data_IF_378608386653
#
_entry.id   IF_378608386653
#
_cell.length_a   1.000
_cell.length_b   1.000
_cell.length_c   1.000
_cell.angle_alpha   90.00
_cell.angle_beta   90.00
_cell.angle_gamma   90.00
#
_symmetry.space_group_name_H-M   'P 1'
#
loop_
_entity.id
_entity.type
_entity.pdbx_description
1 polymer ?
#
# COMPACT_ATOMS: atom_id res chain seq x y z
N UNK A 1 67.67 -21.07 -15.40
CA UNK A 1 66.99 -21.79 -14.24
C UNK A 1 65.34 -22.73 -14.88
N UNK A 2 65.53 -23.71 -14.24
CA UNK A 2 64.61 -24.27 -14.36
C UNK A 2 63.73 -24.30 -13.28
N UNK A 3 62.12 -23.99 -13.94
CA UNK A 3 61.34 -23.93 -12.35
C UNK A 3 60.91 -25.32 -12.25
N UNK A 4 60.52 -25.11 -10.99
CA UNK A 4 60.15 -26.81 -10.65
C UNK A 4 58.21 -26.64 -10.91
N UNK A 5 57.71 -27.63 -11.49
CA UNK A 5 56.63 -27.54 -12.00
C UNK A 5 56.23 -29.38 -11.25
N UNK A 6 54.23 -29.02 -11.19
CA UNK A 6 53.60 -30.18 -10.43
C UNK A 6 54.60 -30.49 -9.21
N UNK A 7 54.42 -31.65 -8.83
CA UNK A 7 54.93 -31.96 -7.40
C UNK A 7 55.81 -31.26 -6.58
N UNK A 8 56.54 -30.49 -7.37
CA UNK A 8 57.64 -29.36 -6.82
C UNK A 8 57.94 -28.31 -6.92
N UNK A 9 56.65 -27.55 -7.54
CA UNK A 9 56.28 -26.65 -7.62
C UNK A 9 56.59 -26.14 -6.20
N UNK A 10 56.55 -24.67 -5.85
CA UNK A 10 56.78 -23.78 -4.84
C UNK A 10 55.86 -22.53 -5.24
N UNK A 11 55.42 -22.02 -3.95
CA UNK A 11 54.92 -20.67 -3.96
C UNK A 11 54.86 -19.95 -2.87
N UNK A 12 54.83 -18.44 -2.92
CA UNK A 12 55.68 -17.58 -2.09
C UNK A 12 54.16 -17.63 -1.19
N UNK A 13 53.95 -17.80 0.50
CA UNK A 13 53.16 -16.96 0.96
C UNK A 13 53.00 -15.72 1.14
N UNK A 14 51.36 -14.85 0.99
CA UNK A 14 51.24 -13.86 0.80
C UNK A 14 51.50 -13.30 2.29
N UNK A 15 51.42 -13.75 3.11
CA UNK A 15 51.76 -13.17 4.83
C UNK A 15 53.06 -13.00 4.83
N UNK A 16 53.85 -13.83 4.51
CA UNK A 16 55.64 -14.07 5.32
C UNK A 16 56.18 -13.56 3.82
N UNK A 17 55.97 -13.63 2.43
CA UNK A 17 56.75 -13.61 1.79
C UNK A 17 57.96 -14.98 1.45
N UNK A 18 57.49 -15.74 2.02
CA UNK A 18 58.58 -16.67 2.74
C UNK A 18 58.58 -17.85 1.41
N UNK A 19 58.78 -18.84 0.62
CA UNK A 19 58.61 -19.81 -0.48
C UNK A 19 58.25 -20.81 0.34
N UNK A 20 57.76 -21.78 0.31
CA UNK A 20 57.00 -22.47 0.64
C UNK A 20 56.48 -23.77 -0.56
N UNK A 21 56.49 -25.19 -0.32
CA UNK A 21 56.00 -26.45 -1.45
C UNK A 21 54.61 -26.19 -1.46
N UNK A 22 54.49 -26.29 -3.05
CA UNK A 22 52.86 -25.73 -3.49
C UNK A 22 51.99 -26.33 -3.09
N UNK A 23 51.62 -27.93 -2.57
CA UNK A 23 51.06 -28.45 -1.56
C UNK A 23 50.51 -28.40 0.08
N UNK A 24 51.61 -27.48 0.19
CA UNK A 24 50.97 -26.92 1.54
C UNK A 24 50.51 -25.23 1.65
N UNK A 25 49.99 -25.19 0.62
CA UNK A 25 48.89 -23.68 -0.03
C UNK A 25 47.44 -24.66 0.99
N UNK A 26 47.26 -23.09 1.65
CA UNK A 26 45.78 -23.09 1.73
C UNK A 26 45.11 -21.17 1.34
N UNK A 27 44.18 -21.39 0.95
CA UNK A 27 43.34 -20.20 0.44
C UNK A 27 42.79 -19.70 1.88
N UNK A 28 43.24 -18.62 2.32
CA UNK A 28 42.24 -17.75 3.67
C UNK A 28 41.18 -17.40 3.12
N UNK A 29 39.98 -16.68 3.93
CA UNK A 29 38.51 -16.11 3.44
C UNK A 29 38.62 -15.22 2.93
N UNK A 30 40.06 -13.70 3.00
CA UNK A 30 40.38 -12.84 2.92
C UNK A 30 40.91 -12.88 1.21
N UNK A 31 40.96 -14.65 0.89
CA UNK A 31 41.59 -14.69 -0.72
C UNK A 31 43.00 -14.72 -0.89
N UNK A 32 43.85 -14.36 0.23
CA UNK A 32 45.22 -14.56 0.59
C UNK A 32 45.16 -16.59 0.34
N UNK A 33 46.97 -16.64 -0.56
CA UNK A 33 47.25 -17.73 -0.55
C UNK A 33 48.36 -18.06 0.50
N UNK A 34 48.59 -18.66 1.88
CA UNK A 34 49.12 -18.74 3.25
C UNK A 34 49.92 -20.12 3.25
N UNK A 35 50.67 -20.49 4.01
CA UNK A 35 51.15 -22.00 3.65
C UNK A 35 50.59 -22.31 5.31
N UNK A 36 49.98 -23.66 5.42
CA UNK A 36 49.58 -24.28 6.80
C UNK A 36 49.65 -23.79 8.01
N UNK A 37 50.80 -23.13 8.39
CA UNK A 37 51.40 -23.29 9.17
C UNK A 37 50.79 -21.44 10.07
N UNK A 38 50.66 -20.74 8.71
CA UNK A 38 50.71 -19.47 8.46
C UNK A 38 48.78 -19.28 8.57
N UNK A 39 48.05 -20.24 8.54
CA UNK A 39 46.83 -20.22 8.36
C UNK A 39 45.77 -19.63 9.51
N UNK A 40 45.02 -18.68 8.92
CA UNK A 40 44.13 -18.34 10.19
C UNK A 40 42.41 -18.22 9.95
N UNK A 41 41.45 -18.90 10.79
CA UNK A 41 40.10 -19.25 10.37
C UNK A 41 39.65 -17.28 10.49
N UNK A 42 38.51 -17.43 9.58
CA UNK A 42 37.52 -16.32 9.34
C UNK A 42 37.22 -15.74 11.26
N UNK A 43 37.44 -14.98 11.50
CA UNK A 43 36.92 -14.21 12.94
C UNK A 43 35.41 -14.83 13.00
N UNK A 44 35.10 -14.68 14.23
CA UNK A 44 33.29 -15.01 14.06
C UNK A 44 32.28 -13.51 14.09
N UNK A 45 33.60 -12.70 14.70
CA UNK A 45 32.85 -11.47 14.26
C UNK A 45 32.82 -10.64 13.05
N UNK A 46 33.45 -10.91 11.99
CA UNK A 46 33.33 -10.91 10.55
C UNK A 46 32.76 -11.35 9.96
N UNK A 47 31.79 -12.33 10.43
CA UNK A 47 30.33 -13.04 10.20
C UNK A 47 29.42 -11.91 10.19
N UNK A 48 28.53 -11.92 9.32
CA UNK A 48 27.35 -10.84 9.15
C UNK A 48 26.37 -11.80 10.18
N UNK A 49 26.07 -10.86 10.99
CA UNK A 49 24.84 -10.98 12.44
C UNK A 49 23.99 -11.72 11.80
N UNK A 50 23.33 -12.95 12.46
CA UNK A 50 22.31 -14.06 11.74
C UNK A 50 21.44 -13.20 12.51
N UNK A 51 20.51 -12.68 11.91
CA UNK A 51 19.18 -12.32 12.63
C UNK A 51 18.18 -13.03 12.49
N UNK A 52 17.91 -13.29 13.82
CA UNK A 52 16.73 -14.09 14.37
C UNK A 52 15.97 -13.80 13.35
N UNK A 53 15.42 -14.85 13.06
CA UNK A 53 13.64 -14.68 12.59
C UNK A 53 12.75 -14.15 13.35
N UNK A 54 12.59 -12.72 13.44
CA UNK A 54 11.61 -12.42 14.25
C UNK A 54 9.88 -13.26 13.76
N UNK A 55 9.44 -13.87 14.77
CA UNK A 55 8.41 -14.71 14.78
C UNK A 55 7.22 -14.30 14.67
N UNK A 56 7.38 -12.59 14.85
CA UNK A 56 5.84 -11.74 14.80
C UNK A 56 6.12 -11.12 13.36
N UNK A 57 7.40 -11.03 12.57
CA UNK A 57 7.68 -10.56 11.80
C UNK A 57 7.10 -11.49 10.52
N UNK A 58 6.05 -11.09 9.22
CA UNK A 58 5.83 -11.62 8.08
C UNK A 58 6.77 -11.90 7.15
N UNK A 59 7.25 -12.93 6.79
CA UNK A 59 8.08 -12.88 5.48
C UNK A 59 7.73 -12.30 4.58
N UNK A 60 6.47 -12.63 4.12
CA UNK A 60 5.41 -12.00 2.85
C UNK A 60 4.39 -11.37 3.55
N UNK A 61 4.49 -9.65 3.47
CA UNK A 61 3.38 -9.32 4.07
C UNK A 61 1.93 -9.03 2.63
N UNK A 62 1.47 -9.77 3.38
CA UNK A 62 0.10 -9.89 2.46
C UNK A 62 -1.38 -9.40 3.43
N UNK A 63 -0.79 -8.02 4.10
CA UNK A 63 -2.24 -7.76 5.01
C UNK A 63 -3.47 -7.96 3.90
N UNK A 64 -4.36 -8.60 4.96
CA UNK A 64 -5.89 -8.61 4.40
C UNK A 64 -6.54 -6.77 4.46
N UNK A 65 -6.73 -6.58 3.23
CA UNK A 65 -7.09 -5.44 3.04
C UNK A 65 -8.53 -5.26 3.78
N UNK A 66 -8.28 -5.15 5.38
CA UNK A 66 -9.47 -4.64 6.22
C UNK A 66 -9.92 -3.67 5.47
N UNK A 67 -11.28 -3.58 4.84
CA UNK A 67 -11.73 -2.42 4.44
C UNK A 67 -12.54 -1.73 6.13
N UNK A 68 -11.64 -1.24 6.79
CA UNK A 68 -11.78 -0.73 7.93
C UNK A 68 -13.92 0.36 7.08
N UNK A 69 -14.59 -0.06 7.87
CA UNK A 69 -15.40 1.21 8.00
C UNK A 69 -15.06 2.86 7.65
N UNK A 70 -14.71 3.00 6.85
CA UNK A 70 -14.35 4.70 6.53
C UNK A 70 -15.42 5.31 7.11
N UNK A 71 -14.90 6.08 8.37
CA UNK A 71 -15.97 6.61 9.49
C UNK A 71 -16.24 8.26 8.27
N UNK A 72 -15.60 8.53 7.67
CA UNK A 72 -15.83 9.39 6.57
C UNK A 72 -15.13 9.51 5.52
N UNK A 73 -15.83 9.40 4.42
CA UNK A 73 -15.29 9.45 3.16
C UNK A 73 -15.04 10.56 2.37
N UNK A 74 -13.73 11.09 2.05
CA UNK A 74 -13.83 12.46 0.96
C UNK A 74 -14.26 12.08 -0.63
N UNK A 75 -15.38 12.30 -1.16
CA UNK A 75 -15.45 12.35 -2.61
C UNK A 75 -14.79 13.04 -3.03
N UNK A 76 -14.00 14.22 -3.46
CA UNK A 76 -14.02 15.30 -4.56
C UNK A 76 -14.24 16.21 -5.04
N UNK A 77 -14.12 16.97 -5.97
CA UNK A 77 -14.66 17.80 -6.61
C UNK A 77 -16.24 16.97 -7.18
N UNK A 78 -17.21 17.95 -6.90
CA UNK A 78 -18.60 18.05 -7.61
C UNK A 78 -18.93 16.27 -7.79
N UNK A 79 -18.93 15.50 -6.89
CA UNK A 79 -19.24 14.30 -6.77
C UNK A 79 -20.55 14.02 -6.93
N UNK A 80 -21.38 14.61 -7.46
CA UNK A 80 -22.98 14.22 -7.38
C UNK A 80 -23.43 14.73 -8.92
N UNK A 81 -23.69 13.96 -9.32
CA UNK A 81 -24.62 13.93 -10.46
C UNK A 81 -26.15 13.98 -10.61
N UNK A 82 -27.04 15.46 -10.57
CA UNK A 82 -28.25 15.21 -10.44
C UNK A 82 -28.54 14.28 -12.10
N UNK A 83 -29.55 13.81 -12.06
CA UNK A 83 -30.39 13.11 -12.98
C UNK A 83 -31.07 13.62 -13.91
N UNK A 84 -32.12 13.25 -14.86
CA UNK A 84 -33.06 14.12 -15.88
C UNK A 84 -33.67 15.40 -14.96
N UNK A 85 -34.21 16.41 -15.59
CA UNK A 85 -35.33 17.50 -14.95
C UNK A 85 -36.27 16.70 -14.68
N UNK A 86 -37.01 17.38 -13.09
CA UNK A 86 -38.45 16.85 -12.53
C UNK A 86 -37.49 15.60 -11.83
N UNK A 87 -36.56 15.20 -12.13
CA UNK A 87 -36.32 14.09 -11.21
C UNK A 87 -35.35 13.83 -10.03
N UNK A 88 -36.16 13.36 -8.59
CA UNK A 88 -35.04 13.24 -7.41
C UNK A 88 -33.66 12.36 -7.11
N UNK A 89 -33.80 11.74 -8.48
CA UNK A 89 -32.51 11.08 -8.22
C UNK A 89 -31.31 11.62 -8.56
N UNK A 90 -30.15 11.18 -7.85
CA UNK A 90 -28.68 11.75 -7.73
C UNK A 90 -27.87 10.15 -7.86
N UNK A 91 -26.93 10.79 -8.75
CA UNK A 91 -25.62 10.03 -9.04
C UNK A 91 -24.82 10.13 -7.88
N UNK A 92 -24.07 9.26 -7.28
CA UNK A 92 -22.51 9.37 -6.39
C UNK A 92 -21.66 9.02 -7.30
N UNK A 93 -20.62 9.55 -7.24
CA UNK A 93 -19.22 9.38 -7.36
C UNK A 93 -18.41 9.33 -6.52
N UNK A 94 -17.97 7.91 -5.89
CA UNK A 94 -17.40 7.69 -4.52
C UNK A 94 -16.60 6.03 -5.09
N UNK A 95 -14.89 6.37 -5.54
CA UNK A 95 -13.85 5.63 -5.96
C UNK A 95 -14.12 4.27 -5.19
N UNK A 96 -13.94 3.30 -5.57
CA UNK A 96 -13.91 2.31 -4.53
C UNK A 96 -15.05 2.40 -3.31
N UNK A 97 -15.86 2.18 -3.47
CA UNK A 97 -17.09 2.46 -2.05
C UNK A 97 -17.06 1.26 -0.99
N UNK A 98 -16.70 0.16 -2.05
CA UNK A 98 -17.30 -0.80 -0.70
C UNK A 98 -19.05 -1.13 -0.07
N UNK A 99 -19.60 -0.42 -1.08
CA UNK A 99 -20.87 -0.28 -0.34
C UNK A 99 -21.74 -1.39 -0.66
N UNK A 100 -22.81 -1.85 -0.63
CA UNK A 100 -23.55 -2.81 -0.90
C UNK A 100 -25.08 -1.83 -1.47
N UNK A 101 -25.78 -2.45 -2.16
CA UNK A 101 -27.77 -1.56 -2.48
C UNK A 101 -28.05 -1.59 -1.32
N UNK A 102 -28.77 -1.11 -0.75
CA UNK A 102 -29.79 -0.78 0.73
C UNK A 102 -28.90 -0.23 1.71
N UNK A 103 -27.46 -0.21 1.67
CA UNK A 103 -27.04 0.34 2.49
C UNK A 103 -27.56 2.13 3.00
N UNK A 104 -26.93 2.81 4.22
CA UNK A 104 -27.42 3.85 4.48
C UNK A 104 -26.71 5.02 4.88
N UNK A 105 -26.16 5.87 3.74
CA UNK A 105 -25.02 6.84 3.79
C UNK A 105 -25.80 8.01 3.79
N UNK A 106 -24.52 8.90 5.19
CA UNK A 106 -25.41 9.99 5.31
C UNK A 106 -23.94 11.46 4.43
N UNK A 107 -24.83 11.91 4.24
CA UNK A 107 -23.38 12.85 3.30
C UNK A 107 -23.49 14.48 4.54
N UNK A 108 -22.07 14.94 4.24
CA UNK A 108 -21.80 16.07 5.21
C UNK A 108 -21.04 17.36 3.93
N UNK A 109 -20.80 18.15 4.43
CA UNK A 109 -20.20 19.73 3.44
C UNK A 109 -20.67 19.61 2.34
N UNK A 110 -22.10 19.86 2.10
CA UNK A 110 -22.02 19.84 0.72
C UNK A 110 -23.44 20.77 0.47
N UNK A 111 -22.62 21.17 -0.82
CA UNK A 111 -23.14 22.56 -1.57
C UNK A 111 -24.42 22.25 -2.28
N UNK A 112 -25.09 23.09 -2.06
CA UNK A 112 -26.38 22.74 -2.70
C UNK A 112 -26.47 22.95 -4.37
N UNK A 113 -26.89 22.18 -5.24
CA UNK A 113 -26.83 22.20 -6.58
C UNK A 113 -27.75 22.08 -7.33
N UNK A 114 -28.39 22.84 -8.23
CA UNK A 114 -29.20 22.26 -9.37
C UNK A 114 -31.09 21.77 -8.95
N UNK A 115 -31.66 22.39 -7.82
CA UNK A 115 -32.34 22.88 -7.25
C UNK A 115 -32.52 21.88 -5.77
N UNK A 116 -31.40 21.10 -5.72
CA UNK A 116 -31.03 20.45 -4.07
C UNK A 116 -30.93 21.44 -3.10
N UNK A 117 -31.55 22.11 -2.12
CA UNK A 117 -30.25 22.54 -0.92
C UNK A 117 -29.96 21.46 -0.38
N UNK A 118 -28.63 22.23 0.46
CA UNK A 118 -27.63 21.38 1.15
C UNK A 118 -28.28 20.75 2.97
N UNK A 119 -29.59 21.34 3.00
CA UNK A 119 -30.48 20.57 4.02
C UNK A 119 -31.10 19.39 3.80
N UNK A 120 -31.67 18.83 2.34
CA UNK A 120 -31.69 18.24 1.82
C UNK A 120 -31.25 16.85 1.44
N UNK A 121 -29.65 17.61 0.96
CA UNK A 121 -28.88 16.34 1.03
C UNK A 121 -27.69 15.86 2.33
N UNK A 122 -27.91 16.71 2.82
CA UNK A 122 -26.93 16.85 4.30
C UNK A 122 -28.48 16.12 5.78
N UNK A 123 -29.49 15.25 4.98
CA UNK A 123 -30.22 14.80 6.06
C UNK A 123 -29.54 13.55 6.85
N UNK A 124 -29.98 14.12 8.19
CA UNK A 124 -29.46 13.59 8.91
C UNK A 124 -29.56 11.91 9.27
N UNK A 125 -30.94 11.31 9.33
CA UNK A 125 -31.07 9.66 9.13
C UNK A 125 -30.39 9.18 7.60
N UNK A 126 -29.23 9.90 6.64
CA UNK A 126 -29.07 9.20 5.48
C UNK A 126 -29.82 8.93 4.33
N UNK A 127 -29.54 8.61 3.61
CA UNK A 127 -30.21 8.15 2.29
C UNK A 127 -29.88 6.26 2.18
N UNK A 128 -30.80 5.86 1.80
CA UNK A 128 -30.57 3.86 1.71
C UNK A 128 -30.22 4.80 0.36
N UNK A 129 -29.08 3.59 -0.46
CA UNK A 129 -28.23 3.82 -1.54
C UNK A 129 -28.41 2.72 -2.46
N UNK A 130 -28.80 2.90 -4.00
CA UNK A 130 -28.70 1.39 -4.66
C UNK A 130 -27.31 1.92 -5.56
N UNK A 131 -26.61 0.41 -5.41
CA UNK A 131 -24.81 0.33 -6.42
C UNK A 131 -25.41 0.24 -8.20
N UNK A 132 -24.82 1.00 -8.36
CA UNK A 132 -24.42 0.66 -9.71
C UNK A 132 -23.46 0.36 -10.33
N UNK A 133 -21.79 0.87 -9.53
CA UNK A 133 -21.23 -0.51 -9.46
C UNK A 133 -20.25 0.17 -8.37
N UNK A 134 -18.67 -0.50 -8.39
CA UNK A 134 -17.69 -0.45 -7.68
C UNK A 134 -17.45 0.89 -7.22
N UNK A 135 -17.41 2.24 -8.02
CA UNK A 135 -17.41 3.47 -8.16
C UNK A 135 -18.47 4.44 -8.19
N UNK A 136 -19.73 3.77 -8.71
CA UNK A 136 -20.95 4.57 -8.30
C UNK A 136 -22.03 4.10 -7.91
N UNK A 137 -22.67 4.75 -7.01
CA UNK A 137 -24.04 5.04 -6.50
C UNK A 137 -25.31 5.71 -6.84
N UNK A 138 -26.53 5.15 -6.54
CA UNK A 138 -27.42 6.22 -6.65
C UNK A 138 -28.37 6.40 -5.26
N UNK A 139 -28.98 7.48 -5.20
CA UNK A 139 -30.10 8.02 -4.12
C UNK A 139 -31.11 8.79 -4.76
N UNK A 140 -32.36 8.93 -3.99
CA UNK A 140 -33.47 9.49 -4.41
C UNK A 140 -33.30 10.60 -2.92
N UNK A 141 -33.50 11.78 -3.32
CA UNK A 141 -33.69 12.68 -2.77
C UNK A 141 -35.16 13.24 -1.95
N UNK A 142 -34.84 12.92 -0.43
CA UNK A 142 -36.18 13.25 0.00
C UNK A 142 -37.40 14.45 -0.43
N UNK A 143 -36.73 15.33 -0.80
CA UNK A 143 -37.37 16.46 -1.71
C UNK A 143 -36.83 17.53 -3.01
N UNK A 144 -37.48 17.93 -3.38
CA UNK A 144 -36.74 18.86 -4.25
C UNK A 144 -36.51 17.71 -5.51
N UNK A 145 -36.81 18.51 -6.75
CA UNK A 145 -36.05 18.06 -7.86
C UNK A 145 -35.45 18.68 -8.60
N UNK A 146 -34.65 17.88 -10.15
CA UNK A 146 -33.23 18.63 -10.60
C UNK A 146 -33.94 19.42 -11.74
N UNK A 147 -33.50 20.86 -11.13
CA UNK A 147 -34.40 22.31 -12.07
C UNK A 147 -33.53 21.60 -13.58
N UNK A 148 -32.37 21.47 -13.75
CA UNK A 148 -31.57 21.50 -15.64
C UNK A 148 -31.72 19.90 -16.07
N UNK A 149 -30.71 19.21 -14.96
CA UNK A 149 -30.90 17.65 -15.04
C UNK A 149 -29.41 17.99 -15.30
N UNK A 150 -28.18 16.62 -15.34
CA UNK A 150 -26.88 16.23 -15.98
C UNK A 150 -26.07 17.55 -15.35
N UNK A 151 -26.06 17.67 -14.28
CA UNK A 151 -24.99 19.06 -13.61
C UNK A 151 -24.76 18.17 -12.45
N UNK A 152 -23.74 18.69 -12.11
CA UNK A 152 -22.23 17.90 -11.42
C UNK A 152 -22.44 19.04 -10.33
N UNK A 153 -22.70 18.96 -9.02
CA UNK A 153 -22.60 19.14 -8.09
C UNK A 153 -21.76 18.88 -6.96
N UNK A 154 -21.96 19.81 -5.22
CA UNK A 154 -21.71 18.92 -3.97
C UNK A 154 -20.39 19.58 -3.57
N UNK A 155 -19.63 20.60 -4.10
CA UNK A 155 -18.47 21.14 -4.12
C UNK A 155 -17.17 20.49 -3.78
N UNK A 156 -16.69 20.99 -3.30
CA UNK A 156 -15.04 20.06 -2.76
C UNK A 156 -14.76 19.41 -1.95
N UNK A 157 -15.52 19.87 -1.02
CA UNK A 157 -15.59 19.07 0.51
C UNK A 157 -16.83 18.16 0.95
N UNK A 158 -17.27 17.73 0.12
CA UNK A 158 -18.20 16.61 -0.04
C UNK A 158 -18.12 15.77 0.76
N UNK A 159 -18.40 14.79 1.81
CA UNK A 159 -18.06 13.56 2.46
C UNK A 159 -19.24 12.47 3.01
N UNK A 160 -18.88 11.26 2.59
CA UNK A 160 -19.81 9.99 2.50
C UNK A 160 -19.46 9.23 3.33
N UNK A 161 -20.22 9.21 4.90
CA UNK A 161 -20.25 8.32 5.83
C UNK A 161 -21.00 7.50 6.29
N UNK A 162 -20.85 7.09 7.27
CA UNK A 162 -22.30 6.35 8.10
C UNK A 162 -23.07 7.59 8.86
N UNK A 163 -23.84 7.52 9.04
CA UNK A 163 -25.24 7.72 9.77
C UNK A 163 -24.63 8.48 11.01
N UNK A 164 -24.27 7.48 11.61
CA UNK A 164 -23.47 7.58 13.35
C UNK A 164 -22.15 7.50 13.32
N UNK A 165 -21.12 8.55 13.25
CA UNK A 165 -19.39 8.35 13.69
C UNK A 165 -19.63 7.38 14.89
N UNK A 166 -18.52 6.78 14.47
CA UNK A 166 -18.20 5.87 15.76
C UNK A 166 -17.88 6.73 16.81
N UNK A 167 -17.74 6.99 17.87
CA UNK A 167 -17.24 7.71 19.04
C UNK A 167 -15.69 6.53 19.62
#
# INVERSE_FOLDING_TARGET
>A
MAFATGRHAFFLSDRSGMRFPYRQRIKEWNGSIVHISEYEEKHQQLDPHRTVIDPQSLRENRPDVRTENIVENLLGLNPFLSSSSGSGVITVIEKSHGRASSDTVRFRNIVGFDGFTTTVLEKADGYSITKVNDNTYTFTASSGTSLIGSINGGGRNATAGPVTLGA
#
